data_IF_817368946592
#
_entry.id   IF_817368946592
#
_cell.length_a   1.000
_cell.length_b   1.000
_cell.length_c   1.000
_cell.angle_alpha   90.00
_cell.angle_beta   90.00
_cell.angle_gamma   90.00
#
_symmetry.space_group_name_H-M   'P 1'
#
loop_
_entity.id
_entity.type
_entity.pdbx_description
1 polymer ?
#
# COMPACT_ATOMS: atom_id res chain seq x y z
N UNK A 1 15.15 29.93 18.65
CA UNK A 1 15.05 28.48 18.84
C UNK A 1 13.77 27.94 18.31
N UNK A 2 13.61 26.94 17.25
CA UNK A 2 12.25 26.40 16.53
C UNK A 2 11.88 25.43 17.51
N UNK A 3 10.43 25.80 18.52
CA UNK A 3 9.74 24.70 18.90
C UNK A 3 9.40 23.58 18.02
N UNK A 4 10.02 22.41 18.18
CA UNK A 4 9.97 21.24 17.20
C UNK A 4 9.21 20.48 18.01
N UNK A 5 7.77 20.44 17.67
CA UNK A 5 6.73 20.20 18.85
C UNK A 5 6.72 18.89 19.10
N UNK A 6 6.79 17.86 19.73
CA UNK A 6 7.12 16.72 19.80
C UNK A 6 5.97 15.43 19.14
N UNK A 7 4.53 16.37 19.32
CA UNK A 7 3.73 15.42 18.28
C UNK A 7 3.52 15.02 17.22
N UNK A 8 4.60 16.13 16.23
CA UNK A 8 4.93 15.93 14.82
C UNK A 8 5.84 14.89 14.42
N UNK A 9 7.13 14.65 15.50
CA UNK A 9 7.49 13.18 15.30
C UNK A 9 6.84 11.84 15.22
N UNK A 10 5.62 12.02 16.18
CA UNK A 10 5.01 10.60 16.91
C UNK A 10 4.14 10.44 15.60
N UNK A 11 3.77 11.59 14.99
CA UNK A 11 2.65 11.39 13.84
C UNK A 11 3.42 10.60 13.01
N UNK A 12 4.26 11.52 12.57
CA UNK A 12 5.31 10.80 11.05
C UNK A 12 5.86 9.44 11.56
N UNK A 13 6.01 9.11 12.71
CA UNK A 13 6.16 7.75 13.10
C UNK A 13 5.13 6.93 13.11
N UNK A 14 4.29 7.06 13.33
CA UNK A 14 2.81 6.14 13.41
C UNK A 14 2.07 6.37 11.87
N UNK A 15 2.46 7.18 11.15
CA UNK A 15 1.72 7.16 9.53
C UNK A 15 2.94 5.84 8.96
N UNK A 16 4.53 6.07 9.21
CA UNK A 16 5.17 5.08 8.41
C UNK A 16 5.17 4.02 8.69
N UNK A 17 4.92 3.78 9.86
CA UNK A 17 5.12 2.25 10.73
C UNK A 17 3.70 1.74 9.72
N UNK A 18 2.11 2.10 9.69
CA UNK A 18 1.38 2.04 9.31
C UNK A 18 1.35 1.48 8.12
N UNK A 19 1.77 2.39 7.17
CA UNK A 19 2.49 2.56 5.43
C UNK A 19 3.11 1.19 5.34
N UNK A 20 4.35 0.90 5.91
CA UNK A 20 4.98 -0.25 6.23
C UNK A 20 4.65 -1.44 6.48
N UNK A 21 3.34 -1.32 7.56
CA UNK A 21 2.77 -2.44 7.94
C UNK A 21 1.73 -3.29 6.74
N UNK A 22 0.70 -2.18 5.83
CA UNK A 22 0.19 -2.17 4.75
C UNK A 22 0.90 -3.16 3.58
N UNK A 23 2.22 -2.50 3.26
CA UNK A 23 2.93 -3.16 2.28
C UNK A 23 3.55 -4.85 2.22
N UNK A 24 3.48 -4.81 3.94
CA UNK A 24 4.17 -6.35 4.34
C UNK A 24 2.71 -7.31 4.18
N UNK A 25 1.68 -6.30 3.93
CA UNK A 25 -0.01 -7.03 4.39
C UNK A 25 -0.20 -7.66 2.27
N UNK A 26 0.14 -6.66 1.97
CA UNK A 26 0.39 -7.15 0.19
C UNK A 26 1.27 -8.18 -0.04
N UNK A 27 2.70 -8.12 0.49
CA UNK A 27 3.44 -9.11 0.11
C UNK A 27 2.95 -10.13 0.53
N UNK A 28 1.98 -10.40 1.42
CA UNK A 28 1.87 -11.37 1.64
C UNK A 28 0.39 -12.10 0.95
N UNK A 29 -0.36 -10.96 0.12
CA UNK A 29 -1.44 -11.45 -0.56
C UNK A 29 -0.58 -11.78 -1.59
N UNK A 30 0.08 -11.25 -2.05
CA UNK A 30 1.05 -12.10 -3.69
C UNK A 30 1.53 -13.15 -2.95
N UNK A 31 2.08 -13.77 -2.39
CA UNK A 31 2.35 -14.95 -1.99
C UNK A 31 1.13 -15.89 -2.36
N UNK A 32 0.09 -16.00 -1.45
CA UNK A 32 -0.94 -16.20 -1.51
C UNK A 32 -1.47 -16.43 -2.90
N UNK A 33 -1.60 -15.57 -3.80
CA UNK A 33 -1.97 -15.48 -5.16
C UNK A 33 -1.29 -16.12 -6.13
N UNK A 34 0.11 -15.95 -5.97
CA UNK A 34 0.80 -16.89 -6.44
C UNK A 34 1.14 -18.59 -6.31
N UNK A 35 0.31 -18.71 -5.14
CA UNK A 35 0.17 -20.44 -5.14
C UNK A 35 -0.31 -21.30 -5.82
N UNK A 36 -0.36 -22.07 -5.94
CA UNK A 36 -0.97 -23.45 -6.67
C UNK A 36 -2.54 -23.32 -6.24
N UNK A 37 -2.87 -23.25 -5.02
CA UNK A 37 -4.30 -23.20 -5.03
C UNK A 37 -4.92 -22.63 -5.26
N UNK A 38 -4.68 -20.90 -5.54
CA UNK A 38 -5.16 -19.83 -6.19
C UNK A 38 -4.85 -19.90 -7.79
N UNK A 39 -4.20 -20.72 -8.23
CA UNK A 39 -3.52 -20.89 -10.07
C UNK A 39 -5.52 -20.45 -10.81
N UNK A 40 -5.26 -19.35 -11.68
CA UNK A 40 -6.48 -19.48 -12.41
C UNK A 40 -6.48 -20.54 -13.22
N UNK A 41 -7.74 -20.69 -13.49
CA UNK A 41 -8.31 -22.38 -13.98
C UNK A 41 -9.02 -22.11 -15.61
N UNK A 42 -9.38 -20.57 -15.52
CA UNK A 42 -9.96 -20.63 -16.67
C UNK A 42 -10.06 -19.31 -17.08
N UNK A 43 -10.33 -18.45 -18.93
CA UNK A 43 -9.66 -17.73 -18.91
C UNK A 43 -9.95 -16.23 -18.42
N UNK A 44 -11.43 -16.58 -17.74
CA UNK A 44 -11.41 -14.85 -16.99
C UNK A 44 -10.57 -14.72 -15.82
N UNK A 45 -10.41 -16.13 -14.81
CA UNK A 45 -9.47 -15.92 -13.80
C UNK A 45 -8.04 -15.83 -14.31
N UNK A 46 -7.51 -15.88 -15.72
CA UNK A 46 -6.10 -15.77 -16.03
C UNK A 46 -6.15 -13.72 -16.30
N UNK A 47 -7.07 -13.45 -16.96
CA UNK A 47 -7.32 -12.07 -16.71
C UNK A 47 -7.34 -10.94 -15.42
N UNK A 48 -8.25 -11.50 -14.47
CA UNK A 48 -8.20 -11.20 -13.46
C UNK A 48 -7.06 -11.11 -12.25
N UNK A 49 -6.22 -12.30 -12.38
CA UNK A 49 -5.55 -12.75 -11.89
C UNK A 49 -4.08 -11.61 -12.26
N UNK A 50 -3.86 -11.20 -13.72
CA UNK A 50 -2.81 -10.64 -14.00
C UNK A 50 -3.27 -9.56 -13.99
N UNK A 51 -4.73 -9.42 -13.87
CA UNK A 51 -4.95 -7.69 -13.41
C UNK A 51 -4.55 -7.19 -11.71
N UNK A 52 -4.71 -8.34 -11.13
CA UNK A 52 -4.27 -8.12 -9.54
C UNK A 52 -2.83 -7.77 -9.56
N UNK A 53 -1.94 -8.98 -10.49
CA UNK A 53 -0.79 -9.11 -10.35
C UNK A 53 0.12 -7.53 -10.76
N UNK A 54 -0.88 -6.67 -11.86
CA UNK A 54 -0.31 -5.27 -12.46
C UNK A 54 -0.66 -4.58 -11.25
N UNK A 55 -1.91 -4.58 -10.39
CA UNK A 55 -2.25 -4.08 -9.33
C UNK A 55 -1.18 -3.54 -8.49
N UNK A 56 -0.85 -4.87 -7.88
CA UNK A 56 0.18 -5.24 -6.81
C UNK A 56 1.32 -4.71 -7.15
N UNK A 57 1.82 -4.53 -8.45
CA UNK A 57 3.23 -3.59 -9.12
C UNK A 57 2.81 -2.58 -8.83
N UNK A 58 1.79 -2.07 -9.21
CA UNK A 58 1.86 -0.25 -9.23
C UNK A 58 1.74 0.42 -8.06
N UNK A 59 1.10 -0.78 -6.86
CA UNK A 59 0.50 -0.70 -5.21
C UNK A 59 2.21 -0.15 -4.60
N UNK A 60 3.26 -1.32 -5.19
CA UNK A 60 4.65 -1.69 -4.58
C UNK A 60 5.59 -0.06 -5.24
N UNK A 61 5.20 0.64 -6.38
CA UNK A 61 6.07 1.14 -7.04
C UNK A 61 5.65 2.53 -6.19
N UNK A 62 4.76 2.85 -6.14
CA UNK A 62 3.52 4.09 -5.39
C UNK A 62 4.26 3.89 -4.48
N UNK A 63 4.10 2.92 -3.56
CA UNK A 63 4.75 2.72 -2.07
C UNK A 63 5.84 3.17 -1.76
N UNK A 64 6.62 2.97 -2.48
CA UNK A 64 8.51 3.76 -2.23
C UNK A 64 8.44 4.98 -2.40
N UNK A 65 7.56 5.44 -3.65
CA UNK A 65 7.30 7.28 -3.68
C UNK A 65 7.28 8.01 -2.22
N UNK A 66 5.37 7.18 -1.61
CA UNK A 66 5.10 7.64 -0.58
C UNK A 66 5.90 7.37 0.93
N UNK A 67 6.58 6.53 0.69
CA UNK A 67 7.39 6.05 2.28
C UNK A 67 9.02 7.32 1.62
N UNK A 68 9.23 7.21 0.39
CA UNK A 68 10.36 8.25 -0.02
C UNK A 68 10.15 9.59 0.95
N UNK A 69 8.72 9.96 0.57
CA UNK A 69 8.35 11.15 0.92
C UNK A 69 8.12 11.32 2.31
N UNK A 70 7.41 10.52 3.15
CA UNK A 70 7.28 10.29 4.37
C UNK A 70 8.73 10.71 5.28
N UNK A 71 9.48 9.88 4.83
CA UNK A 71 11.14 9.68 5.04
C UNK A 71 11.66 11.50 5.08
N UNK A 72 11.57 11.96 4.25
CA UNK A 72 12.24 12.82 3.65
C UNK A 72 11.43 14.56 4.09
N UNK A 73 9.91 14.15 4.82
CA UNK A 73 9.38 15.33 5.52
C UNK A 73 10.19 16.00 6.54
N UNK A 74 10.68 17.40 6.17
CA UNK A 74 11.12 18.24 7.75
C UNK A 74 9.79 18.67 7.96
N UNK A 75 9.70 19.02 9.28
CA UNK A 75 8.66 19.38 9.78
C UNK A 75 7.41 20.04 9.35
N UNK A 76 7.66 20.83 8.29
CA UNK A 76 6.72 22.13 8.28
C UNK A 76 5.54 22.15 6.77
N UNK A 77 5.78 20.61 5.90
CA UNK A 77 5.25 20.05 5.19
C UNK A 77 4.21 19.62 4.88
N UNK A 78 2.77 20.51 5.85
CA UNK A 78 1.61 19.55 6.74
C UNK A 78 0.85 19.36 5.10
N UNK A 79 0.08 19.73 4.24
CA UNK A 79 -1.09 20.08 3.74
C UNK A 79 -0.90 19.18 2.11
N UNK A 80 0.34 19.25 1.50
CA UNK A 80 0.02 18.61 -0.10
C UNK A 80 0.67 17.15 0.10
N UNK A 81 1.48 16.47 0.98
CA UNK A 81 1.96 15.44 0.82
C UNK A 81 1.00 14.29 2.23
N UNK A 82 -0.60 14.55 2.60
CA UNK A 82 -1.42 14.01 3.28
C UNK A 82 -2.62 13.44 2.42
N UNK A 83 -2.41 14.29 1.31
CA UNK A 83 -3.53 13.54 0.46
C UNK A 83 -3.11 12.29 -0.34
N UNK A 84 -1.72 12.16 -0.85
CA UNK A 84 -1.25 11.02 -1.56
C UNK A 84 -1.07 9.75 -0.89
N UNK A 85 -0.70 10.47 0.48
CA UNK A 85 -0.73 9.31 1.39
C UNK A 85 -2.18 8.43 1.81
N UNK A 86 -3.11 9.07 1.85
CA UNK A 86 -4.62 8.88 1.55
C UNK A 86 -5.24 8.40 1.07
N UNK A 87 -4.54 8.97 -0.10
CA UNK A 87 -4.89 8.00 -1.57
C UNK A 87 -3.95 6.83 -1.39
N UNK A 88 -2.99 6.58 -1.14
CA UNK A 88 -2.19 5.21 -0.74
C UNK A 88 -2.76 4.05 0.07
N UNK A 89 -3.51 4.65 1.04
CA UNK A 89 -4.12 3.78 1.89
C UNK A 89 -5.44 3.30 1.35
N UNK A 90 -6.04 4.39 0.80
CA UNK A 90 -7.21 3.74 -0.25
C UNK A 90 -6.80 2.50 -1.02
N UNK A 91 -6.08 3.01 -1.83
CA UNK A 91 -5.36 2.22 -3.42
C UNK A 91 -4.86 0.80 -2.18
N UNK A 92 -4.79 0.65 -1.27
CA UNK A 92 -4.43 -0.13 -0.41
C UNK A 92 -5.71 -1.52 0.23
N UNK A 93 -6.92 -0.29 0.25
CA UNK A 93 -7.92 -1.12 0.70
C UNK A 93 -8.73 -1.63 -0.28
N UNK A 94 -8.62 -1.13 -1.46
CA UNK A 94 -8.96 -1.40 -2.82
C UNK A 94 -8.62 -2.65 -2.94
N UNK A 95 -7.15 -2.57 -3.34
CA UNK A 95 -6.53 -3.94 -3.65
C UNK A 95 -6.72 -5.10 -2.56
N UNK A 96 -6.44 -4.97 -1.50
CA UNK A 96 -6.99 -6.00 -0.25
C UNK A 96 -7.84 -6.64 -0.63
N UNK A 97 -9.31 -5.89 -0.95
CA UNK A 97 -10.86 -6.35 -1.33
C UNK A 97 -10.79 -6.94 -2.70
N UNK A 98 -9.84 -6.54 -3.82
CA UNK A 98 -9.67 -6.95 -4.94
C UNK A 98 -9.40 -8.64 -5.35
N UNK A 99 -8.17 -8.22 -4.26
CA UNK A 99 -7.06 -10.24 -4.16
C UNK A 99 -8.67 -10.43 -3.44
N UNK A 100 -8.86 -10.76 -2.06
CA UNK A 100 -9.53 -11.10 -1.01
C UNK A 100 -11.29 -11.83 -2.06
N UNK A 101 -11.67 -10.94 -2.90
CA UNK A 101 -12.51 -11.60 -3.69
C UNK A 101 -12.30 -12.52 -4.65
N UNK A 102 -10.93 -12.46 -5.56
CA UNK A 102 -10.18 -13.44 -5.97
C UNK A 102 -10.02 -14.85 -5.28
N UNK A 103 -9.54 -14.49 -4.40
CA UNK A 103 -9.52 -15.76 -3.34
C UNK A 103 -10.70 -16.23 -2.64
N UNK A 104 -11.96 -15.74 -2.92
CA UNK A 104 -13.39 -16.65 -2.50
C UNK A 104 -13.81 -17.03 -3.56
N UNK A 105 -13.75 -16.56 -4.70
CA UNK A 105 -14.56 -17.04 -5.73
C UNK A 105 -13.63 -18.65 -6.37
#
# INVERSE_FOLDING_TARGET
>A
MENITPNSFKDKQELLVRVERNNRMVQRLLQKLNSYTYEPKCPQQFEKFYELKRSIQNFTEHHQQVVSKIKQRKADLKDINNKEVEQHLDNFKKLENDIASYLVD
#
